data_IF_157022370122
#
_entry.id   IF_157022370122
#
_cell.length_a   1.000
_cell.length_b   1.000
_cell.length_c   1.000
_cell.angle_alpha   90.00
_cell.angle_beta   90.00
_cell.angle_gamma   90.00
#
_symmetry.space_group_name_H-M   'P 1'
#
loop_
_entity.id
_entity.type
_entity.pdbx_description
1 polymer ?
#
# COMPACT_ATOMS: atom_id res chain seq x y z
N UNK A 1 6.36 -11.02 9.72
CA UNK A 1 6.30 -9.76 9.74
C UNK A 1 5.82 -9.17 10.95
N UNK A 2 5.03 -9.27 11.51
CA UNK A 2 4.47 -9.48 13.11
C UNK A 2 4.64 -10.34 14.51
N UNK A 3 5.47 -11.04 13.71
CA UNK A 3 5.47 -12.28 14.82
C UNK A 3 7.17 -12.15 15.58
N UNK A 4 7.91 -11.20 15.74
CA UNK A 4 8.92 -10.74 16.53
C UNK A 4 8.48 -9.50 16.99
N UNK A 5 7.40 -9.12 17.43
CA UNK A 5 6.52 -7.72 17.74
C UNK A 5 5.89 -8.09 19.08
N UNK A 6 5.18 -9.31 19.26
CA UNK A 6 4.72 -9.64 20.65
C UNK A 6 4.41 -11.20 20.51
N UNK A 7 5.03 -11.83 21.48
CA UNK A 7 4.93 -13.17 22.09
C UNK A 7 3.36 -13.58 21.24
N UNK A 8 2.42 -12.76 21.57
CA UNK A 8 0.65 -13.59 21.39
C UNK A 8 0.80 -13.47 19.76
N UNK A 9 1.31 -12.95 18.86
CA UNK A 9 2.02 -13.17 17.21
C UNK A 9 2.58 -14.03 16.96
N UNK A 10 3.28 -14.78 17.46
CA UNK A 10 4.39 -15.86 17.51
C UNK A 10 3.98 -17.06 16.31
N UNK A 11 2.87 -17.05 16.85
CA UNK A 11 1.71 -18.20 16.02
C UNK A 11 0.98 -17.71 14.56
N UNK A 12 0.96 -16.33 14.54
CA UNK A 12 0.29 -15.97 13.77
C UNK A 12 0.49 -16.40 11.83
N UNK A 13 -0.53 -16.81 11.92
CA UNK A 13 0.12 -17.78 10.14
C UNK A 13 -1.05 -16.62 9.07
N UNK A 14 -0.77 -16.99 8.11
CA UNK A 14 -0.87 -16.31 6.24
C UNK A 14 -3.06 -16.59 6.50
N UNK A 15 -3.25 -17.89 6.99
CA UNK A 15 -4.44 -17.89 6.74
C UNK A 15 -5.32 -16.75 8.29
N UNK A 16 -4.90 -16.88 9.16
CA UNK A 16 -5.37 -15.91 10.29
C UNK A 16 -5.50 -14.68 10.08
N UNK A 17 -4.24 -13.76 8.81
CA UNK A 17 -4.43 -12.44 8.24
C UNK A 17 -5.89 -12.73 7.47
N UNK A 18 -5.93 -13.63 6.66
CA UNK A 18 -7.02 -13.48 5.69
C UNK A 18 -8.40 -13.76 6.57
N UNK A 19 -8.58 -14.54 7.49
CA UNK A 19 -9.90 -14.44 8.59
C UNK A 19 -9.88 -12.39 9.04
N UNK A 20 -8.98 -12.25 9.39
CA UNK A 20 -9.20 -10.57 10.30
C UNK A 20 -9.47 -9.83 8.66
N UNK A 21 -8.53 -10.12 7.74
CA UNK A 21 -9.31 -9.16 6.55
C UNK A 21 -10.38 -9.11 6.07
N UNK A 22 -11.00 -10.22 6.48
CA UNK A 22 -12.53 -10.39 5.77
C UNK A 22 -13.01 -9.88 7.12
N UNK A 23 -12.49 -10.20 8.17
CA UNK A 23 -13.62 -9.08 9.45
C UNK A 23 -13.93 -8.01 9.32
N UNK A 24 -12.33 -7.62 8.93
CA UNK A 24 -12.30 -5.87 9.08
C UNK A 24 -12.89 -5.36 7.73
N UNK A 25 -13.01 -6.44 6.30
CA UNK A 25 -13.76 -5.94 5.41
C UNK A 25 -15.07 -5.64 6.05
N UNK A 26 -16.04 -6.58 6.77
CA UNK A 26 -17.18 -6.78 6.84
C UNK A 26 -17.51 -5.59 8.01
N UNK A 27 -16.57 -5.16 8.86
CA UNK A 27 -16.70 -4.05 9.70
C UNK A 27 -16.49 -2.35 8.79
N UNK A 28 -15.63 -2.86 7.64
CA UNK A 28 -15.69 -1.52 6.71
C UNK A 28 -15.62 -2.15 5.49
N UNK A 29 -16.99 -1.89 4.70
CA UNK A 29 -16.95 -2.08 3.40
C UNK A 29 -15.84 -1.77 2.42
N UNK A 30 -15.80 -0.74 2.81
CA UNK A 30 -14.79 0.15 1.15
C UNK A 30 -13.47 0.14 1.76
N UNK A 31 -13.09 -0.19 3.05
CA UNK A 31 -11.43 -0.80 3.42
C UNK A 31 -10.21 -1.27 2.22
N UNK A 32 -11.14 -2.28 1.45
CA UNK A 32 -10.00 -3.24 0.41
C UNK A 32 -9.77 -1.90 -0.73
N UNK A 33 -10.18 -0.81 -1.22
CA UNK A 33 -9.48 0.18 -1.68
C UNK A 33 -7.88 0.52 -1.32
N UNK A 34 -8.37 0.69 0.01
CA UNK A 34 -6.50 1.26 0.37
C UNK A 34 -5.87 -0.07 1.37
N UNK A 35 -5.07 -0.60 0.29
CA UNK A 35 -4.06 -2.27 0.87
C UNK A 35 -3.36 -1.97 1.81
N UNK A 36 -3.05 -0.28 2.12
CA UNK A 36 -2.21 0.22 3.66
C UNK A 36 -3.02 0.04 4.24
N UNK A 37 -3.89 0.50 4.66
CA UNK A 37 -5.03 1.10 5.38
C UNK A 37 -5.53 -0.44 6.14
N UNK A 38 -5.88 -1.46 4.96
CA UNK A 38 -6.63 -2.67 5.40
C UNK A 38 -5.36 -3.56 5.76
N UNK A 39 -3.89 -3.38 5.10
CA UNK A 39 -3.26 -4.05 6.35
C UNK A 39 -3.01 -4.17 7.77
N UNK A 40 -3.02 -2.31 7.95
CA UNK A 40 -2.49 -1.88 9.52
C UNK A 40 -4.07 -2.25 10.32
N UNK A 41 -5.13 -2.00 9.63
CA UNK A 41 -6.43 -2.31 10.41
C UNK A 41 -6.52 -3.77 11.33
N UNK A 42 -6.31 -4.71 9.98
CA UNK A 42 -5.90 -6.43 10.05
C UNK A 42 -4.66 -6.57 10.98
N UNK A 43 -3.99 -5.95 11.22
CA UNK A 43 -2.70 -6.10 11.80
C UNK A 43 -2.93 -5.38 13.67
N UNK A 44 -3.56 -4.58 13.24
CA UNK A 44 -4.04 -3.71 14.39
C UNK A 44 -5.00 -4.55 15.00
N UNK A 45 -6.38 -5.52 14.80
CA UNK A 45 -7.24 -6.33 15.17
C UNK A 45 -6.17 -7.26 15.53
N UNK A 46 -5.42 -8.03 14.99
CA UNK A 46 -4.69 -9.10 15.67
C UNK A 46 -4.00 -8.94 16.90
N UNK A 47 -3.51 -7.43 17.23
CA UNK A 47 -3.33 -7.29 18.41
C UNK A 47 -3.97 -7.38 19.85
N UNK A 48 -5.12 -6.67 19.09
CA UNK A 48 -6.39 -6.23 20.24
C UNK A 48 -7.25 -7.77 20.73
N UNK A 49 -7.18 -8.81 19.26
CA UNK A 49 -7.85 -9.41 19.75
C UNK A 49 -6.46 -10.62 20.85
N UNK A 50 -5.61 -10.31 20.58
CA UNK A 50 -4.62 -10.52 21.94
C UNK A 50 -4.43 -10.63 22.91
N UNK A 51 -5.38 -9.32 23.37
CA UNK A 51 -5.10 -8.98 24.62
C UNK A 51 -4.67 -6.93 24.70
N UNK A 52 -4.19 -6.83 23.61
CA UNK A 52 -2.81 -5.68 24.05
C UNK A 52 -4.04 -4.38 23.89
N UNK A 53 -3.80 -3.49 24.49
CA UNK A 53 -4.40 -2.12 24.58
C UNK A 53 -4.35 -1.50 23.31
N UNK A 54 -5.60 -0.64 22.96
CA UNK A 54 -5.41 -0.09 21.79
C UNK A 54 -4.89 0.87 21.10
N UNK A 55 -4.07 1.74 22.34
CA UNK A 55 -2.23 2.39 21.78
C UNK A 55 -1.15 0.97 21.85
N UNK A 56 -1.30 0.24 22.41
CA UNK A 56 0.02 -0.45 22.20
C UNK A 56 0.22 -1.38 21.04
N UNK A 57 -1.69 -2.05 20.46
CA UNK A 57 -2.06 -2.59 19.20
C UNK A 57 -1.78 -1.29 18.16
N UNK A 58 -2.11 0.06 17.94
CA UNK A 58 -1.71 0.95 17.19
C UNK A 58 -0.32 1.04 16.92
N UNK A 59 0.86 1.57 18.00
CA UNK A 59 2.05 1.54 17.68
C UNK A 59 2.59 0.21 17.15
N UNK A 60 2.15 -1.22 17.56
CA UNK A 60 3.00 -2.20 17.04
C UNK A 60 2.20 -2.89 15.51
N UNK A 61 1.04 -1.84 14.78
CA UNK A 61 0.60 -1.93 13.52
C UNK A 61 1.12 -1.16 12.71
N UNK A 62 1.61 0.35 13.41
CA UNK A 62 2.81 1.42 12.91
C UNK A 62 3.96 0.49 12.57
N UNK A 63 4.64 0.17 13.79
CA UNK A 63 6.26 -0.82 13.35
C UNK A 63 6.27 -1.76 12.40
N UNK A 64 4.75 -2.64 12.26
CA UNK A 64 4.72 -3.91 11.67
C UNK A 64 4.58 -3.24 10.05
N UNK A 65 4.30 -1.94 9.69
CA UNK A 65 4.08 -1.41 8.49
C UNK A 65 5.53 -0.69 7.76
N UNK A 66 5.44 -0.05 8.73
CA UNK A 66 7.22 0.49 8.44
C UNK A 66 8.32 -0.73 7.77
N UNK A 67 8.57 -1.79 8.70
CA UNK A 67 8.89 -3.15 8.42
C UNK A 67 8.16 -3.86 6.73
N UNK A 68 7.03 -3.73 6.63
CA UNK A 68 6.69 -4.25 5.35
C UNK A 68 6.91 -3.34 4.00
N UNK A 69 7.02 -1.90 4.50
CA UNK A 69 7.37 -0.45 3.47
C UNK A 69 9.09 -1.31 2.68
N UNK A 70 9.70 -1.19 3.80
CA UNK A 70 11.04 -1.63 3.76
C UNK A 70 11.28 -2.21 2.97
N UNK A 71 10.61 -4.00 2.98
CA UNK A 71 11.01 -4.57 2.22
C UNK A 71 10.18 -4.75 0.90
N UNK A 72 9.21 -4.27 1.05
CA UNK A 72 7.74 -3.92 -0.27
C UNK A 72 8.65 -3.32 -1.33
N UNK A 73 9.70 -2.31 -0.93
CA UNK A 73 10.13 -1.42 -1.97
C UNK A 73 11.52 -2.22 -2.46
N UNK A 74 11.98 -2.92 -1.86
CA UNK A 74 13.23 -3.50 -2.26
C UNK A 74 13.19 -4.46 -3.54
N UNK A 75 12.78 -3.28 -4.77
CA UNK A 75 12.95 -3.96 -6.18
C UNK A 75 14.34 -3.54 -6.69
N UNK A 76 14.92 -4.22 -7.42
CA UNK A 76 15.89 -3.81 -8.57
C UNK A 76 15.20 -3.85 -9.73
N UNK A 77 15.07 -2.52 -10.74
CA UNK A 77 14.74 -1.84 -11.74
C UNK A 77 15.65 -1.93 -12.89
N UNK A 78 15.22 -2.76 -13.87
CA UNK A 78 16.27 -3.37 -15.00
C UNK A 78 16.66 -1.72 -15.91
N UNK A 79 17.70 -1.67 -15.80
CA UNK A 79 18.12 -0.57 -16.77
C UNK A 79 16.95 -0.15 -18.30
N UNK A 80 16.71 -0.76 -18.80
CA UNK A 80 15.81 -1.30 -20.24
C UNK A 80 14.39 -0.37 -19.60
N UNK A 81 14.12 -0.68 -18.35
CA UNK A 81 13.11 -0.02 -17.97
C UNK A 81 12.87 1.49 -18.08
N UNK A 82 14.44 2.04 -17.06
CA UNK A 82 14.70 3.22 -17.02
C UNK A 82 15.08 3.76 -18.69
N UNK A 83 15.87 3.37 -19.62
CA UNK A 83 16.11 3.60 -20.77
C UNK A 83 14.49 3.89 -21.55
N UNK A 84 13.55 2.90 -21.12
CA UNK A 84 11.95 3.33 -21.94
C UNK A 84 11.33 4.57 -21.57
N UNK A 85 11.45 4.91 -20.12
CA UNK A 85 10.47 5.36 -19.33
C UNK A 85 11.21 6.60 -19.85
N UNK A 86 12.62 7.09 -20.03
CA UNK A 86 13.50 8.61 -20.05
C UNK A 86 12.65 8.71 -22.02
N UNK A 87 12.58 7.67 -22.73
CA UNK A 87 12.10 8.06 -23.97
C UNK A 87 10.76 8.54 -24.15
N UNK A 88 10.24 7.71 -23.48
CA UNK A 88 8.81 7.92 -23.38
C UNK A 88 8.39 9.35 -22.68
N UNK A 89 9.02 9.83 -21.61
CA UNK A 89 9.07 11.22 -21.33
C UNK A 89 9.35 12.38 -21.72
N UNK A 90 10.07 12.17 -23.11
CA UNK A 90 10.42 13.21 -23.94
C UNK A 90 9.32 13.19 -24.96
N UNK A 91 8.21 12.72 -25.19
CA UNK A 91 6.85 12.74 -25.59
C UNK A 91 5.56 13.33 -24.76
N UNK A 92 5.61 12.55 -23.59
CA UNK A 92 4.41 12.33 -23.30
C UNK A 92 4.66 12.55 -21.81
N UNK A 93 3.79 13.35 -20.88
CA UNK A 93 4.12 13.26 -19.38
C UNK A 93 3.37 12.04 -18.80
N UNK A 94 4.38 11.31 -17.75
CA UNK A 94 3.81 10.03 -17.64
C UNK A 94 3.44 9.86 -16.08
N UNK A 95 2.50 9.41 -15.57
CA UNK A 95 1.93 9.30 -14.09
C UNK A 95 1.90 7.62 -14.18
N UNK A 96 1.94 7.66 -12.61
CA UNK A 96 2.09 6.12 -12.04
C UNK A 96 0.03 6.04 -11.82
N UNK A 97 -0.17 4.71 -11.68
CA UNK A 97 -1.76 4.85 -11.13
C UNK A 97 -1.56 3.74 -10.55
N UNK A 98 -1.45 3.10 -9.27
CA UNK A 98 -1.36 1.63 -8.91
C UNK A 98 -2.56 1.65 -7.68
N UNK A 99 -3.09 0.50 -7.55
CA UNK A 99 -3.85 0.06 -6.57
C UNK A 99 -3.57 -0.37 -5.53
N UNK A 100 -1.58 -0.80 -5.77
CA UNK A 100 -1.24 -1.56 -4.65
C UNK A 100 -1.04 -0.13 -3.66
N UNK A 101 0.45 -0.29 -2.99
CA UNK A 101 1.14 0.93 -2.20
C UNK A 101 2.62 1.14 -2.93
N UNK A 102 3.07 0.47 -3.75
CA UNK A 102 4.23 0.71 -4.51
C UNK A 102 4.52 2.72 -4.13
N UNK A 103 5.91 3.04 -4.34
CA UNK A 103 6.32 4.22 -4.16
C UNK A 103 7.72 4.10 -5.33
N UNK A 104 7.48 4.41 -6.46
CA UNK A 104 8.21 4.60 -7.66
C UNK A 104 9.71 5.49 -7.04
N UNK A 105 9.56 6.51 -6.09
CA UNK A 105 10.63 7.27 -5.74
C UNK A 105 11.26 6.06 -4.99
N UNK A 106 11.31 4.91 -4.09
CA UNK A 106 11.85 3.77 -3.33
C UNK A 106 12.65 3.28 -4.40
N UNK A 107 12.53 2.91 -5.49
CA UNK A 107 13.41 2.10 -5.95
C UNK A 107 13.83 2.87 -7.52
N UNK A 108 14.01 4.12 -7.45
CA UNK A 108 14.90 4.77 -8.70
C UNK A 108 13.75 5.40 -9.94
N UNK A 109 12.28 5.17 -9.72
CA UNK A 109 11.69 5.23 -10.61
C UNK A 109 10.97 6.88 -10.60
N UNK A 110 10.79 7.42 -9.45
CA UNK A 110 10.53 8.83 -9.18
C UNK A 110 10.19 9.83 -10.24
N UNK A 111 11.31 9.74 -10.47
CA UNK A 111 11.76 11.16 -11.66
C UNK A 111 11.56 10.95 -13.02
N UNK A 112 10.85 10.07 -13.34
CA UNK A 112 10.27 9.54 -14.42
C UNK A 112 8.64 9.80 -14.12
N UNK A 113 7.84 10.20 -13.58
CA UNK A 113 6.46 10.93 -13.58
C UNK A 113 6.12 11.97 -12.76
N UNK A 114 5.40 12.47 -13.47
CA UNK A 114 4.86 13.54 -12.89
C UNK A 114 4.09 13.94 -11.80
N UNK A 115 3.58 12.89 -11.21
CA UNK A 115 2.98 12.11 -9.66
C UNK A 115 2.54 11.29 -9.94
N UNK A 116 2.30 10.33 -8.64
CA UNK A 116 2.09 9.31 -8.20
C UNK A 116 0.58 9.13 -7.94
N UNK A 117 -0.71 8.09 -8.05
CA UNK A 117 -1.74 8.04 -7.30
C UNK A 117 -1.90 6.46 -7.15
N UNK A 118 -2.12 6.35 -5.83
CA UNK A 118 -2.55 5.59 -5.27
C UNK A 118 -3.87 4.95 -4.74
N UNK A 119 -4.54 4.04 -5.04
CA UNK A 119 -6.23 3.63 -4.77
C UNK A 119 -6.39 3.74 -2.62
N UNK A 120 -7.52 4.14 -2.40
CA UNK A 120 -7.63 4.83 -0.84
C UNK A 120 -7.23 5.84 -0.96
N UNK A 121 -6.34 6.69 -1.04
CA UNK A 121 -5.73 8.30 -0.73
C UNK A 121 -5.84 9.27 -1.58
N UNK A 122 -6.15 8.49 -3.11
CA UNK A 122 -6.70 8.99 -4.08
C UNK A 122 -7.97 8.56 -4.81
N UNK A 123 -8.55 7.38 -4.12
CA UNK A 123 -9.92 7.21 -4.50
C UNK A 123 -10.12 5.74 -5.07
N UNK A 124 -10.99 5.62 -5.27
CA UNK A 124 -11.22 3.79 -5.27
C UNK A 124 -10.49 3.31 -6.23
N UNK A 125 -10.06 1.85 -6.09
CA UNK A 125 -9.31 0.75 -6.96
C UNK A 125 -9.54 0.65 -8.22
N UNK A 126 -8.58 0.45 -8.94
CA UNK A 126 -8.82 0.35 -10.77
C UNK A 126 -10.01 -1.58 -10.37
N UNK A 127 -10.88 -1.16 -11.11
CA UNK A 127 -11.53 -0.63 -12.34
C UNK A 127 -12.10 0.54 -12.18
N UNK A 128 -12.26 1.13 -10.94
CA UNK A 128 -12.95 2.47 -10.71
C UNK A 128 -12.26 3.35 -11.47
N UNK A 129 -12.94 4.31 -11.99
CA UNK A 129 -12.33 5.34 -12.82
C UNK A 129 -11.72 6.56 -11.87
N UNK A 130 -12.30 6.75 -10.68
CA UNK A 130 -11.89 7.60 -10.08
C UNK A 130 -10.36 8.27 -10.32
N UNK A 131 -9.19 7.21 -9.96
CA UNK A 131 -7.34 7.78 -9.98
C UNK A 131 -7.36 8.26 -11.78
N UNK A 132 -8.29 7.75 -12.44
CA UNK A 132 -7.86 8.03 -14.09
C UNK A 132 -8.83 9.54 -14.41
N UNK A 133 -9.68 9.96 -13.99
CA UNK A 133 -10.34 11.11 -13.61
C UNK A 133 -9.46 12.49 -12.96
N UNK A 134 -9.09 11.71 -11.36
CA UNK A 134 -7.92 12.63 -10.93
C UNK A 134 -6.69 12.69 -11.45
N UNK A 135 -6.15 11.99 -12.42
CA UNK A 135 -5.11 12.07 -13.15
C UNK A 135 -5.15 13.23 -14.24
N UNK A 136 -5.97 13.21 -14.97
CA UNK A 136 -6.65 13.71 -16.18
C UNK A 136 -6.94 15.41 -15.43
N UNK A 137 -7.69 15.41 -14.64
CA UNK A 137 -7.61 16.84 -13.86
C UNK A 137 -6.43 17.50 -13.50
N UNK A 138 -5.28 16.63 -12.60
CA UNK A 138 -3.81 17.15 -12.53
C UNK A 138 -3.02 17.34 -13.07
N UNK A 139 -3.64 16.75 -14.49
CA UNK A 139 -2.67 16.78 -16.18
C UNK A 139 -3.32 18.12 -17.06
N UNK A 140 -4.50 18.49 -16.18
CA UNK A 140 -5.15 19.42 -17.25
C UNK A 140 -6.17 19.34 -18.97
N UNK A 141 -6.11 17.59 -18.85
CA UNK A 141 -6.72 17.25 -20.11
C UNK A 141 -7.95 16.75 -20.33
#
# INVERSE_FOLDING_TARGET
MCKNYHPALRSFQNEDLQRLRQAVREAEPEIYHDVTRWRFRSIEQAMLDAGLSAEEASAGAHAAMINFAKWRSRIDVPQQTHDTLKQLAKKWPLVAITNGNAQPELFGLGDYFEFVLRAGPHGRSKPFSDMYFLAAEKLNV
#
